data_IF_808796101840
#
_entry.id   IF_808796101840
#
_cell.length_a   1.000
_cell.length_b   1.000
_cell.length_c   1.000
_cell.angle_alpha   90.00
_cell.angle_beta   90.00
_cell.angle_gamma   90.00
#
_symmetry.space_group_name_H-M   'P 1'
#
loop_
_entity.id
_entity.type
_entity.pdbx_description
1 polymer ?
#
# COMPACT_ATOMS: atom_id res chain seq x y z
N UNK A 1 6.24 -13.52 51.29
CA UNK A 1 5.64 -14.17 50.98
C UNK A 1 4.60 -13.45 50.07
N UNK A 2 5.10 -12.81 48.90
CA UNK A 2 4.46 -11.12 48.03
C UNK A 2 3.62 -11.70 47.14
N UNK A 3 2.15 -11.90 46.71
CA UNK A 3 1.19 -12.84 46.17
C UNK A 3 0.89 -11.94 44.61
N UNK A 4 1.84 -12.98 43.70
CA UNK A 4 1.50 -12.29 42.16
C UNK A 4 -0.15 -12.16 42.16
N UNK A 5 -0.48 -10.76 42.41
CA UNK A 5 -1.74 -10.30 41.75
C UNK A 5 -1.84 -10.61 40.21
N UNK A 6 -2.37 -11.63 39.85
CA UNK A 6 -2.59 -11.62 38.60
C UNK A 6 -3.73 -10.59 37.74
N UNK A 7 -3.43 -9.65 36.86
CA UNK A 7 -4.17 -8.66 36.30
C UNK A 7 -4.85 -9.37 35.78
N UNK A 8 -6.13 -10.01 35.60
CA UNK A 8 -7.27 -10.07 34.84
C UNK A 8 -7.64 -8.88 33.64
N UNK A 9 -7.19 -8.65 32.93
CA UNK A 9 -7.76 -7.77 32.00
C UNK A 9 -8.45 -8.21 30.71
N UNK A 10 -9.46 -7.64 30.61
CA UNK A 10 -10.48 -7.99 29.82
C UNK A 10 -9.95 -7.15 28.07
N UNK A 11 -10.52 -8.15 27.42
CA UNK A 11 -10.17 -7.84 25.96
C UNK A 11 -10.87 -6.59 25.76
N UNK A 12 -11.41 -5.78 26.05
CA UNK A 12 -12.08 -4.56 26.30
C UNK A 12 -10.94 -3.74 27.01
N UNK A 13 -10.62 -3.86 27.93
CA UNK A 13 -9.59 -2.81 28.60
C UNK A 13 -8.07 -3.09 27.36
N UNK A 14 -7.93 -3.78 26.88
CA UNK A 14 -6.59 -3.88 25.86
C UNK A 14 -6.74 -2.94 24.71
N UNK A 15 -8.27 -3.16 24.39
CA UNK A 15 -8.53 -2.93 23.08
C UNK A 15 -8.57 -1.02 23.53
N UNK A 16 -9.00 -0.66 24.66
CA UNK A 16 -9.55 0.97 24.90
C UNK A 16 -8.09 1.28 25.13
N UNK A 17 -6.87 0.48 25.71
CA UNK A 17 -5.68 1.40 26.15
C UNK A 17 -5.41 1.83 24.40
N UNK A 18 -5.33 0.44 23.59
CA UNK A 18 -4.28 0.39 22.49
C UNK A 18 -5.21 1.77 21.90
N UNK A 19 -6.38 1.84 22.07
CA UNK A 19 -7.32 3.08 21.00
C UNK A 19 -6.24 4.26 21.72
N UNK A 20 -6.12 4.44 22.93
CA UNK A 20 -5.54 5.90 23.88
C UNK A 20 -4.47 5.82 23.39
N UNK A 21 -3.50 4.97 23.26
CA UNK A 21 -2.35 4.89 22.83
C UNK A 21 -2.15 4.85 20.81
N UNK A 22 -2.69 4.99 20.47
CA UNK A 22 -3.08 5.53 19.12
C UNK A 22 -3.20 6.78 18.82
N UNK A 23 -4.47 7.62 19.79
CA UNK A 23 -4.43 8.83 19.18
C UNK A 23 -3.38 9.55 20.20
N UNK A 24 -2.51 9.18 21.21
CA UNK A 24 -1.24 9.86 21.90
C UNK A 24 -0.39 10.14 20.69
N UNK A 25 -0.31 8.74 19.92
CA UNK A 25 0.65 9.22 18.75
C UNK A 25 0.30 9.71 17.81
N UNK A 26 -0.85 9.81 17.50
CA UNK A 26 -1.31 10.76 16.57
C UNK A 26 -1.08 12.24 16.80
N UNK A 27 -1.54 12.84 17.78
CA UNK A 27 -1.69 13.65 18.38
C UNK A 27 -0.50 14.58 18.70
N UNK A 28 0.68 13.41 19.15
CA UNK A 28 2.02 14.03 18.86
C UNK A 28 2.56 13.77 17.49
N UNK A 29 2.49 13.39 16.81
CA UNK A 29 3.07 13.52 15.32
C UNK A 29 1.95 14.47 14.50
N UNK A 30 0.66 14.92 14.60
CA UNK A 30 0.68 16.38 14.41
C UNK A 30 0.88 17.16 15.16
N UNK A 31 1.48 17.41 16.33
CA UNK A 31 2.14 18.52 17.21
C UNK A 31 3.45 18.98 16.89
N UNK A 32 4.19 17.54 16.45
CA UNK A 32 5.64 17.62 15.84
C UNK A 32 5.73 18.05 14.63
N UNK A 33 4.49 18.36 13.92
CA UNK A 33 4.58 18.41 12.14
C UNK A 33 4.50 17.32 10.91
N UNK A 34 4.95 16.24 11.83
CA UNK A 34 4.94 14.81 11.11
C UNK A 34 3.79 14.42 10.19
N UNK A 35 2.62 15.20 10.84
CA UNK A 35 1.36 14.28 9.89
C UNK A 35 0.93 16.03 9.15
N UNK A 36 2.00 16.96 8.48
CA UNK A 36 1.66 17.96 7.87
C UNK A 36 1.22 17.41 6.54
N UNK A 37 -0.04 17.21 5.57
CA UNK A 37 0.60 17.23 4.46
C UNK A 37 1.48 17.70 3.61
N UNK A 38 2.15 16.22 2.64
CA UNK A 38 3.32 16.75 2.32
C UNK A 38 2.94 17.72 1.15
N UNK A 39 3.28 18.70 1.56
CA UNK A 39 3.50 19.88 0.33
C UNK A 39 4.82 19.38 -0.40
N UNK A 40 4.87 19.08 -1.76
CA UNK A 40 6.16 18.86 -2.37
C UNK A 40 6.87 20.46 -2.08
N UNK A 41 8.26 19.45 -1.63
CA UNK A 41 9.28 20.41 -1.16
C UNK A 41 9.79 21.63 -2.71
N UNK A 42 9.92 22.75 -2.97
CA UNK A 42 9.66 23.31 -4.31
C UNK A 42 11.26 23.21 -4.19
N UNK A 43 12.15 22.44 -5.40
CA UNK A 43 13.53 21.51 -5.60
C UNK A 43 13.72 20.37 -5.79
N UNK A 44 12.52 19.43 -5.36
CA UNK A 44 13.10 17.95 -5.61
C UNK A 44 13.03 17.81 -6.78
N UNK A 45 13.23 17.26 -7.60
CA UNK A 45 13.20 17.23 -9.25
C UNK A 45 12.94 15.50 -9.59
N UNK A 46 12.74 15.03 -8.28
CA UNK A 46 12.17 13.35 -8.70
C UNK A 46 10.74 13.08 -8.44
N UNK A 47 10.13 13.31 -9.15
CA UNK A 47 8.97 12.76 -9.16
C UNK A 47 9.15 11.34 -10.17
N UNK A 48 8.77 10.47 -9.18
CA UNK A 48 8.44 9.01 -9.66
C UNK A 48 7.57 8.67 -11.03
N UNK A 49 8.22 8.72 -11.79
CA UNK A 49 7.91 8.94 -13.10
C UNK A 49 6.88 6.85 -13.34
N UNK A 50 5.72 6.84 -13.88
CA UNK A 50 5.03 5.87 -13.97
C UNK A 50 6.12 4.66 -14.81
N UNK A 51 6.76 4.96 -15.70
CA UNK A 51 7.80 4.22 -16.22
C UNK A 51 8.32 3.06 -15.15
N UNK A 52 9.00 3.78 -14.50
CA UNK A 52 10.13 3.13 -13.22
C UNK A 52 9.23 1.96 -12.69
N UNK A 53 7.75 2.23 -13.40
CA UNK A 53 7.22 0.85 -11.88
C UNK A 53 7.56 -0.78 -13.08
N UNK A 54 7.72 -0.28 -14.06
CA UNK A 54 8.37 -1.63 -15.13
C UNK A 54 9.81 -1.86 -14.95
N UNK A 55 10.51 -1.46 -13.72
CA UNK A 55 11.98 -1.77 -13.38
C UNK A 55 12.01 -3.08 -12.53
N UNK A 56 11.22 -2.61 -11.71
CA UNK A 56 11.45 -3.46 -10.31
C UNK A 56 10.31 -4.04 -9.95
N UNK A 57 10.15 -4.65 -8.91
CA UNK A 57 8.98 -5.25 -7.53
C UNK A 57 8.62 -4.00 -7.08
N UNK A 58 7.37 -4.69 -6.66
CA UNK A 58 6.95 -3.17 -5.94
C UNK A 58 5.73 -4.18 -4.91
N UNK A 59 5.50 -3.30 -3.40
CA UNK A 59 4.24 -3.73 -2.40
C UNK A 59 3.39 -2.80 -2.86
N UNK A 60 2.25 -3.64 -3.16
CA UNK A 60 1.32 -2.25 -3.42
C UNK A 60 0.22 -2.26 -2.47
N UNK A 61 0.36 -0.74 -2.31
CA UNK A 61 -0.28 -0.30 -1.02
C UNK A 61 -2.24 0.02 -1.75
N UNK A 62 -2.77 0.10 -0.66
CA UNK A 62 -4.49 0.86 -1.03
C UNK A 62 -3.92 2.56 -0.63
N UNK A 63 -4.46 2.92 -1.69
CA UNK A 63 -4.54 4.53 -1.64
C UNK A 63 -5.96 5.09 -1.02
N UNK A 64 -5.95 6.11 -0.21
CA UNK A 64 -6.97 6.37 -0.11
C UNK A 64 -7.55 7.59 -1.04
N UNK A 65 -8.97 7.38 -1.35
CA UNK A 65 -9.59 8.86 -1.77
C UNK A 65 -10.17 9.31 -0.77
N UNK A 66 -10.27 8.67 0.69
CA UNK A 66 -10.64 9.53 1.68
C UNK A 66 -9.93 9.87 2.86
N UNK A 67 -10.00 10.98 3.82
CA UNK A 67 -9.24 11.25 4.70
C UNK A 67 -8.33 10.46 5.45
N UNK A 68 -7.08 10.20 5.84
CA UNK A 68 -5.80 9.41 6.69
C UNK A 68 -6.81 9.28 7.89
N UNK A 69 -7.14 7.65 7.93
CA UNK A 69 -7.38 7.41 9.30
C UNK A 69 -5.99 6.22 10.32
N UNK A 70 -5.67 7.20 10.97
CA UNK A 70 -4.23 6.45 11.58
C UNK A 70 -4.29 5.37 12.49
N UNK A 71 -5.46 4.85 12.89
CA UNK A 71 -5.55 4.04 13.68
C UNK A 71 -6.00 2.88 12.52
N UNK A 72 -6.28 2.90 11.18
CA UNK A 72 -6.11 1.62 9.91
C UNK A 72 -5.01 1.34 9.31
N UNK A 73 -4.29 0.25 9.77
CA UNK A 73 -3.48 0.21 9.04
C UNK A 73 -3.27 -0.21 7.78
N UNK A 74 -2.04 0.23 7.08
CA UNK A 74 -2.48 0.16 5.46
C UNK A 74 -1.98 -1.19 5.41
N UNK A 75 -3.20 -1.34 4.18
CA UNK A 75 -3.35 -2.82 3.45
C UNK A 75 -2.69 -2.68 2.40
N UNK A 76 -2.03 -4.20 1.85
CA UNK A 76 -1.43 -4.50 0.42
C UNK A 76 -2.49 -5.34 -0.35
N UNK A 77 -2.17 -4.98 -1.52
CA UNK A 77 -2.59 -6.04 -2.36
C UNK A 77 -1.56 -7.30 -2.42
N UNK A 78 -2.15 -8.64 -2.16
CA UNK A 78 -1.82 -9.71 -1.71
C UNK A 78 -2.56 -10.74 -2.58
N UNK A 79 -1.72 -11.48 -3.00
CA UNK A 79 -1.83 -13.01 -3.39
C UNK A 79 -2.07 -13.91 -2.67
N UNK A 80 -2.88 -14.75 -2.14
CA UNK A 80 -3.07 -16.02 -1.49
C UNK A 80 -3.28 -17.34 -2.46
N UNK A 81 -2.27 -18.36 -1.94
CA UNK A 81 -1.90 -19.28 -3.04
C UNK A 81 -2.82 -20.12 -2.37
N UNK A 82 -3.59 -20.02 -1.26
CA UNK A 82 -4.68 -21.38 -0.54
C UNK A 82 -5.54 -21.06 -1.46
N UNK A 83 -6.29 -19.90 -1.84
CA UNK A 83 -7.84 -19.44 -2.47
C UNK A 83 -6.82 -19.51 -3.90
N UNK A 84 -5.81 -18.93 -4.59
CA UNK A 84 -5.80 -18.49 -5.54
C UNK A 84 -6.04 -17.57 -6.18
N UNK A 85 -6.04 -16.89 -5.37
CA UNK A 85 -6.99 -15.14 -5.57
C UNK A 85 -6.42 -13.98 -4.95
N UNK A 86 -6.86 -12.96 -5.28
CA UNK A 86 -6.56 -11.71 -4.30
C UNK A 86 -7.28 -10.98 -3.36
N UNK A 87 -6.86 -10.81 -2.14
CA UNK A 87 -7.08 -10.11 -1.14
C UNK A 87 -6.59 -9.10 -0.64
N UNK A 88 -6.80 -8.47 0.09
CA UNK A 88 -6.24 -6.82 1.54
C UNK A 88 -5.51 -7.69 1.97
N UNK A 89 -4.35 -7.54 2.75
CA UNK A 89 -3.46 -8.04 3.68
C UNK A 89 -2.61 -7.44 4.10
N UNK A 90 -2.08 -7.39 5.34
CA UNK A 90 -1.08 -6.71 5.95
C UNK A 90 0.42 -6.83 5.30
N UNK A 91 1.41 -6.31 5.34
CA UNK A 91 3.21 -6.54 4.81
C UNK A 91 3.50 -7.36 5.26
N UNK A 92 3.60 -8.11 6.73
CA UNK A 92 4.18 -9.16 6.79
C UNK A 92 3.60 -10.54 6.04
N UNK A 93 2.29 -10.92 5.33
CA UNK A 93 2.17 -11.51 4.93
C UNK A 93 2.88 -12.22 3.71
N UNK A 94 2.93 -13.40 3.15
CA UNK A 94 3.08 -14.03 2.07
C UNK A 94 2.63 -13.29 0.54
N UNK A 95 3.51 -13.49 -0.40
CA UNK A 95 2.69 -12.60 -1.41
C UNK A 95 1.96 -11.27 -1.86
N UNK A 96 2.79 -10.57 -0.96
CA UNK A 96 2.93 -9.41 -1.21
C UNK A 96 3.98 -8.79 -2.18
N UNK A 97 4.25 -9.14 -2.70
CA UNK A 97 5.30 -8.48 -3.94
C UNK A 97 5.07 -8.75 -5.32
N UNK A 98 5.07 -7.63 -5.78
CA UNK A 98 3.89 -7.39 -7.26
C UNK A 98 5.04 -7.19 -8.58
N UNK A 99 4.99 -7.34 -9.66
CA UNK A 99 5.34 -7.14 -10.95
C UNK A 99 5.01 -6.39 -11.97
N UNK A 100 5.20 -5.39 -12.60
CA UNK A 100 4.25 -5.25 -13.82
C UNK A 100 5.82 -5.02 -14.55
N UNK A 101 4.91 -5.81 -16.28
CA UNK A 101 5.69 -6.02 -16.97
C UNK A 101 4.84 -5.82 -18.12
N UNK A 102 5.32 -4.86 -18.72
CA UNK A 102 5.07 -3.86 -19.47
C UNK A 102 4.75 -4.67 -21.40
N UNK A 103 3.59 -4.60 -21.65
CA UNK A 103 3.81 -5.43 -23.51
C UNK A 103 3.17 -4.35 -24.28
N UNK A 104 2.94 -3.39 -24.57
CA UNK A 104 2.97 -1.94 -24.91
C UNK A 104 2.91 -0.77 -24.82
N UNK A 105 3.81 -0.32 -25.87
CA UNK A 105 3.25 1.49 -25.37
C UNK A 105 2.23 2.25 -25.26
N UNK A 106 2.19 3.31 -24.29
CA UNK A 106 0.69 3.62 -23.66
C UNK A 106 -0.14 4.43 -24.80
N UNK A 107 -1.86 3.97 -24.14
CA UNK A 107 -2.46 3.89 -24.93
C UNK A 107 -3.52 5.13 -24.22
N UNK A 108 -3.75 6.28 -24.37
CA UNK A 108 -4.39 7.30 -23.98
C UNK A 108 -3.70 7.84 -22.81
N UNK A 109 -2.79 7.90 -22.62
CA UNK A 109 -2.13 8.14 -21.10
C UNK A 109 -2.10 7.17 -19.92
N UNK A 110 -2.41 5.66 -20.66
CA UNK A 110 -2.66 4.28 -19.95
C UNK A 110 -1.25 3.42 -20.43
N UNK A 111 -0.65 3.36 -19.40
CA UNK A 111 0.51 1.95 -20.36
C UNK A 111 0.11 0.65 -20.10
N UNK A 112 0.19 -0.56 -20.94
CA UNK A 112 -0.80 -1.98 -21.04
C UNK A 112 0.22 -2.73 -20.64
N UNK A 113 0.34 -3.41 -19.21
CA UNK A 113 0.99 -4.11 -18.65
C UNK A 113 0.38 -5.43 -18.15
N UNK A 114 1.49 -6.54 -17.92
CA UNK A 114 0.55 -7.91 -17.02
C UNK A 114 1.44 -7.46 -15.49
N UNK A 115 0.25 -8.21 -14.60
CA UNK A 115 0.49 -8.24 -13.08
C UNK A 115 1.00 -9.56 -12.82
N UNK A 116 2.37 -9.60 -12.25
CA UNK A 116 2.54 -10.87 -11.37
C UNK A 116 2.65 -10.78 -10.22
N UNK A 117 2.15 -11.83 -9.22
CA UNK A 117 2.59 -12.38 -7.85
C UNK A 117 3.82 -12.55 -7.77
N UNK A 118 4.97 -12.76 -6.57
CA UNK A 118 6.40 -13.11 -6.12
C UNK A 118 5.83 -13.72 -5.06
N UNK A 119 6.16 -14.90 -5.04
CA UNK A 119 7.02 -15.46 -3.18
C UNK A 119 8.42 -15.95 -3.51
N UNK A 120 8.84 -15.15 -2.52
CA UNK A 120 10.44 -15.66 -2.22
C UNK A 120 10.60 -17.50 -2.87
N UNK A 121 11.25 -17.47 -3.71
CA UNK A 121 11.65 -19.24 -4.01
C UNK A 121 10.86 -19.62 -4.75
N UNK A 122 9.25 -19.02 -5.01
CA UNK A 122 8.31 -19.88 -5.90
C UNK A 122 8.51 -19.48 -7.37
N UNK A 123 7.63 -19.60 -8.29
CA UNK A 123 7.76 -19.07 -9.45
C UNK A 123 6.28 -18.34 -9.43
N UNK A 124 6.37 -17.27 -10.18
CA UNK A 124 5.84 -16.02 -10.38
C UNK A 124 4.08 -16.66 -10.63
N UNK A 125 2.86 -15.82 -9.88
CA UNK A 125 1.58 -16.24 -10.75
C UNK A 125 1.10 -14.71 -11.37
N UNK A 126 0.65 -15.23 -12.14
CA UNK A 126 -0.18 -14.35 -13.16
C UNK A 126 -1.38 -13.69 -12.58
N UNK A 127 -1.88 -12.80 -12.50
CA UNK A 127 -3.74 -11.57 -12.18
C UNK A 127 -4.27 -11.75 -13.41
N UNK A 128 -5.27 -12.42 -13.38
CA UNK A 128 -6.22 -12.90 -14.17
C UNK A 128 -7.14 -11.60 -14.12
N UNK A 129 -8.57 -12.03 -15.13
CA UNK A 129 -9.60 -10.56 -15.04
C UNK A 129 -10.17 -11.16 -13.68
N UNK A 130 -10.40 -12.31 -13.35
CA UNK A 130 -11.26 -12.84 -12.53
C UNK A 130 -10.99 -12.19 -11.28
N UNK A 131 -9.52 -12.01 -10.90
CA UNK A 131 -8.78 -11.36 -9.49
C UNK A 131 -8.31 -13.03 -9.31
N UNK A 132 -8.12 -14.15 -10.24
CA UNK A 132 -7.32 -15.28 -9.52
C UNK A 132 -5.87 -15.17 -10.34
N UNK A 133 -5.40 -16.04 -9.66
CA UNK A 133 -3.89 -15.98 -9.38
C UNK A 133 -3.83 -17.60 -10.75
N UNK A 134 -2.60 -17.61 -11.71
CA UNK A 134 -2.22 -18.64 -12.49
C UNK A 134 -1.06 -18.71 -12.57
N UNK A 135 -0.27 -19.86 -12.80
CA UNK A 135 0.69 -20.31 -12.75
C UNK A 135 1.42 -20.37 -13.90
N UNK A 136 0.40 -20.25 -15.24
CA UNK A 136 0.92 -20.01 -16.46
C UNK A 136 0.39 -18.45 -16.56
N UNK A 137 1.79 -17.74 -16.55
CA UNK A 137 1.74 -15.91 -16.55
C UNK A 137 1.19 -15.46 -17.67
N UNK A 138 1.52 -16.33 -19.21
CA UNK A 138 0.73 -16.33 -20.38
C UNK A 138 -0.65 -15.78 -20.20
N UNK A 139 -1.66 -16.42 -19.22
CA UNK A 139 -2.81 -16.13 -19.29
C UNK A 139 -3.17 -15.20 -18.15
N UNK A 140 -2.02 -14.09 -17.84
CA UNK A 140 -2.69 -12.58 -17.11
C UNK A 140 -3.38 -11.90 -17.85
N UNK A 141 -3.97 -11.28 -17.19
CA UNK A 141 -4.87 -9.85 -17.88
C UNK A 141 -3.40 -9.01 -17.77
N UNK A 142 -3.97 -8.36 -19.48
CA UNK A 142 -3.19 -6.97 -19.49
C UNK A 142 -4.33 -5.76 -19.19
N UNK A 143 -3.93 -4.97 -18.50
CA UNK A 143 -3.67 -4.02 -16.87
C UNK A 143 -3.21 -2.70 -17.67
N UNK A 144 -4.90 -2.05 -17.98
CA UNK A 144 -4.00 -0.81 -18.36
C UNK A 144 -3.88 0.18 -16.83
N UNK A 145 -2.76 0.35 -16.66
CA UNK A 145 -1.91 1.62 -15.55
C UNK A 145 -1.69 2.59 -15.95
N UNK A 146 -2.41 4.07 -14.98
CA UNK A 146 -2.20 4.85 -15.64
C UNK A 146 -1.89 6.13 -14.14
N UNK A 147 -1.21 7.10 -14.11
CA UNK A 147 -0.21 7.58 -13.08
C UNK A 147 -1.91 8.31 -12.75
N UNK A 148 -1.69 8.34 -10.92
CA UNK A 148 -2.20 8.78 -10.03
C UNK A 148 -1.82 10.28 -9.17
N UNK A 149 -2.86 11.21 -8.81
CA UNK A 149 -1.99 12.28 -7.97
C UNK A 149 -1.90 11.35 -6.67
N UNK A 150 -0.54 11.90 -6.35
CA UNK A 150 -0.12 11.48 -5.02
C UNK A 150 -0.43 12.15 -3.90
N UNK A 151 -1.12 11.39 -2.84
CA UNK A 151 -1.57 11.75 -1.40
C UNK A 151 -0.81 11.63 -0.16
N UNK A 152 -0.21 10.61 -0.25
CA UNK A 152 0.87 10.12 1.14
C UNK A 152 2.32 10.53 1.00
N UNK A 153 3.08 10.48 -0.33
CA UNK A 153 3.91 11.50 -1.11
C UNK A 153 5.65 10.67 -0.62
N UNK A 154 6.29 9.54 -0.49
CA UNK A 154 7.13 9.33 -0.47
C UNK A 154 7.64 9.68 -2.09
N UNK A 155 9.07 10.34 -2.09
CA UNK A 155 9.78 10.47 -3.11
C UNK A 155 10.20 9.45 -3.88
N UNK A 156 9.62 8.13 -3.53
CA UNK A 156 9.75 7.06 -4.26
C UNK A 156 8.58 6.16 -4.35
N UNK A 157 7.46 6.57 -4.02
CA UNK A 157 6.15 5.62 -4.44
C UNK A 157 5.31 6.22 -5.77
N UNK A 158 5.07 5.39 -6.32
CA UNK A 158 4.29 5.62 -7.41
C UNK A 158 2.79 5.43 -7.47
N UNK A 159 2.16 6.64 -7.53
CA UNK A 159 0.45 6.58 -7.36
C UNK A 159 -0.53 6.13 -8.79
N UNK A 160 -0.90 5.15 -8.50
CA UNK A 160 -1.58 4.56 -10.42
C UNK A 160 -3.15 4.19 -9.75
N UNK A 161 -3.83 4.40 -11.15
CA UNK A 161 -4.83 3.19 -11.13
C UNK A 161 -4.74 2.20 -12.18
N UNK A 162 -5.49 1.43 -11.83
CA UNK A 162 -5.15 -0.04 -12.86
C UNK A 162 -6.82 -0.62 -13.46
N UNK A 163 -7.09 -0.93 -14.70
CA UNK A 163 -7.58 -1.08 -15.13
C UNK A 163 -7.86 -2.21 -15.75
N UNK A 164 -8.86 -3.46 -16.05
CA UNK A 164 -9.02 -3.98 -17.05
C UNK A 164 -9.13 -4.07 -18.52
N UNK A 165 -7.68 -3.97 -18.81
CA UNK A 165 -7.57 -3.88 -20.53
C UNK A 165 -9.25 -4.49 -21.37
N UNK A 166 -9.87 -5.70 -20.64
CA UNK A 166 -11.30 -6.18 -21.68
C UNK A 166 -12.27 -4.96 -21.29
N UNK A 167 -12.57 -4.52 -20.30
CA UNK A 167 -13.55 -4.01 -19.84
C UNK A 167 -13.64 -2.87 -19.19
N UNK A 168 -12.21 -2.30 -18.53
CA UNK A 168 -12.02 -0.83 -18.06
C UNK A 168 -12.80 -1.14 -16.73
N UNK A 169 -12.96 -1.97 -15.94
CA UNK A 169 -13.22 -1.52 -14.87
C UNK A 169 -11.94 -1.51 -13.82
N UNK A 170 -12.18 -0.88 -12.73
CA UNK A 170 -11.10 -0.34 -12.07
C UNK A 170 -10.73 -1.52 -11.22
N UNK A 171 -9.38 -1.94 -10.45
CA UNK A 171 -9.27 -2.45 -9.60
C UNK A 171 -9.37 -1.83 -8.40
N UNK A 172 -10.38 -2.17 -7.41
CA UNK A 172 -10.31 -1.38 -6.18
C UNK A 172 -10.42 -1.67 -5.20
N UNK A 173 -9.99 -1.30 -3.82
CA UNK A 173 -9.62 -1.81 -2.29
C UNK A 173 -11.11 -1.40 -1.58
N UNK A 174 -11.46 -2.11 -0.91
CA UNK A 174 -12.47 -1.95 0.25
C UNK A 174 -11.77 -2.20 1.33
N UNK A 175 -11.02 -1.26 2.30
CA UNK A 175 -9.96 -1.40 3.47
C UNK A 175 -10.96 -2.38 4.35
N UNK A 176 -12.23 -1.67 4.57
CA UNK A 176 -13.35 -1.86 5.76
C UNK A 176 -13.58 -3.73 5.75
N UNK A 177 -13.77 -4.28 4.76
CA UNK A 177 -13.99 -5.47 4.81
C UNK A 177 -12.65 -6.33 3.78
N UNK A 178 -11.55 -5.63 4.13
CA UNK A 178 -10.49 -6.06 3.53
C UNK A 178 -10.56 -7.21 1.83
N UNK A 179 -11.54 -6.59 1.19
CA UNK A 179 -11.60 -6.79 0.10
C UNK A 179 -11.20 -6.23 -1.21
N UNK A 180 -10.96 -6.94 -2.21
CA UNK A 180 -10.64 -6.83 -3.80
C UNK A 180 -11.60 -6.89 -4.83
N UNK A 181 -11.78 -5.79 -5.57
CA UNK A 181 -13.13 -6.25 -6.59
C UNK A 181 -12.30 -5.33 -7.60
N UNK A 182 -13.18 -5.61 -9.04
CA UNK A 182 -13.16 -5.42 -10.56
C UNK A 182 -14.87 -4.46 -10.30
N UNK A 183 -14.58 -2.99 -10.51
CA UNK A 183 -15.69 -2.12 -10.38
C UNK A 183 -15.74 -1.00 -11.63
N UNK A 184 -16.85 -0.77 -11.93
CA UNK A 184 -16.96 0.33 -12.71
C UNK A 184 -16.95 1.62 -12.04
N UNK A 185 -16.68 2.87 -12.79
CA UNK A 185 -16.13 4.20 -12.28
C UNK A 185 -17.78 4.37 -11.56
N UNK A 186 -18.81 4.21 -11.81
CA UNK A 186 -19.84 4.70 -11.31
C UNK A 186 -19.98 3.79 -9.95
N UNK A 187 -19.59 2.84 -10.04
CA UNK A 187 -20.01 1.80 -8.52
C UNK A 187 -18.39 2.01 -7.34
N UNK A 188 -17.79 2.46 -8.29
CA UNK A 188 -16.82 2.40 -7.21
C UNK A 188 -16.90 3.82 -6.27
N UNK A 189 -17.32 4.79 -7.13
CA UNK A 189 -17.43 6.24 -6.81
C UNK A 189 -18.68 6.26 -5.60
N UNK A 190 -19.37 5.07 -5.35
CA UNK A 190 -20.19 4.79 -4.01
C UNK A 190 -19.41 5.41 -2.48
N UNK A 191 -20.54 6.36 -1.99
CA UNK A 191 -20.16 6.93 -0.80
C UNK A 191 -21.04 6.23 0.49
N UNK A 192 -20.25 6.00 1.36
CA UNK A 192 -21.14 5.66 2.86
C UNK A 192 -22.10 6.93 3.55
N UNK A 193 -22.68 6.62 4.52
CA UNK A 193 -23.33 7.80 5.05
C UNK A 193 -23.04 9.07 5.48
N UNK A 194 -20.96 9.19 5.99
CA UNK A 194 -20.47 10.05 5.93
C UNK A 194 -19.85 10.89 4.69
N UNK A 195 -20.19 10.39 3.71
CA UNK A 195 -19.66 11.23 2.30
C UNK A 195 -18.26 10.76 1.96
N UNK A 196 -17.67 9.30 2.78
CA UNK A 196 -16.80 9.14 1.89
C UNK A 196 -16.71 7.84 1.34
N UNK A 197 -15.63 7.56 0.44
CA UNK A 197 -15.73 6.86 -0.27
C UNK A 197 -15.73 5.11 0.05
N UNK A 198 -16.64 4.41 -0.12
CA UNK A 198 -16.39 2.99 0.26
C UNK A 198 -15.39 1.59 -0.56
N UNK A 199 -14.76 2.45 -1.79
CA UNK A 199 -13.89 1.78 -2.57
C UNK A 199 -13.08 2.78 -2.49
N UNK A 200 -11.88 2.17 -2.89
CA UNK A 200 -10.18 2.91 -3.90
C UNK A 200 -10.40 2.35 -4.69
N UNK A 201 -10.24 3.58 -5.92
CA UNK A 201 -9.71 3.22 -7.32
C UNK A 201 -8.19 3.19 -7.33
N UNK A 202 -7.66 4.00 -6.72
CA UNK A 202 -6.11 3.98 -6.52
C UNK A 202 -5.25 3.54 -5.73
N UNK A 203 -3.79 2.90 -6.14
CA UNK A 203 -2.86 2.09 -5.39
C UNK A 203 -1.57 2.98 -5.42
N UNK A 204 -1.19 2.65 -4.27
CA UNK A 204 0.17 3.23 -3.91
C UNK A 204 1.27 1.86 -4.66
N UNK A 205 2.61 2.07 -5.61
CA UNK A 205 3.34 0.84 -5.35
C UNK A 205 4.78 1.59 -4.75
N UNK A 206 5.02 1.21 -3.53
CA UNK A 206 6.48 1.56 -3.17
C UNK A 206 7.08 0.37 -3.58
N UNK A 207 8.47 0.39 -4.24
CA UNK A 207 9.55 -0.46 -4.42
C UNK A 207 10.00 -1.13 -3.53
N UNK A 208 10.09 -2.42 -3.98
CA UNK A 208 10.59 -3.85 -3.32
C UNK A 208 11.82 -3.04 -2.89
N UNK A 209 12.45 -2.92 -1.46
CA UNK A 209 13.77 -2.42 -1.41
C UNK A 209 14.78 -4.13 -1.21
N UNK A 210 15.60 -4.40 -2.47
CA UNK A 210 16.04 -5.34 -2.52
C UNK A 210 17.63 -5.54 -1.40
N UNK A 211 17.57 -6.45 -0.93
CA UNK A 211 19.19 -6.55 -0.48
C UNK A 211 20.13 -6.24 -0.62
N UNK A 212 20.34 -6.54 -2.52
CA UNK A 212 21.41 -6.79 -2.81
C UNK A 212 21.91 -5.41 -3.09
N UNK A 213 21.98 -4.07 -2.99
CA UNK A 213 22.72 -3.18 -2.34
C UNK A 213 22.95 -3.31 -1.29
N UNK A 214 24.39 -3.58 -0.94
CA UNK A 214 24.95 -3.76 -0.03
C UNK A 214 25.46 -2.57 1.30
N UNK A 215 24.55 -1.33 1.08
CA UNK A 215 24.57 -0.35 1.14
C UNK A 215 23.18 0.15 1.84
N UNK A 216 21.98 -1.19 1.92
CA UNK A 216 20.29 -0.20 2.33
C UNK A 216 20.07 -1.15 3.83
N UNK A 217 21.47 -1.91 4.78
CA UNK A 217 20.91 -1.36 6.23
C UNK A 217 20.46 -0.41 7.02
N UNK A 218 21.42 0.73 6.22
CA UNK A 218 21.29 2.40 6.50
C UNK A 218 20.20 3.11 6.17
N UNK A 219 18.81 2.01 5.01
CA UNK A 219 17.13 2.98 4.95
C UNK A 219 16.73 2.24 6.07
N UNK A 220 16.71 1.16 6.71
CA UNK A 220 15.49 0.85 7.59
C UNK A 220 16.24 1.66 9.24
N UNK A 221 17.29 1.10 9.39
CA UNK A 221 18.45 1.94 10.30
C UNK A 221 17.73 3.87 10.72
N UNK A 222 18.07 4.39 8.87
CA UNK A 222 17.17 5.73 8.90
C UNK A 222 16.28 5.80 8.99
N UNK A 223 15.30 4.89 8.79
CA UNK A 223 13.63 5.14 8.97
C UNK A 223 13.32 5.15 10.26
N UNK A 224 14.28 4.18 11.03
CA UNK A 224 13.51 3.98 12.38
C UNK A 224 15.03 5.11 13.47
N UNK A 225 15.89 5.45 13.06
CA UNK A 225 16.83 6.38 13.56
C UNK A 225 16.28 7.71 13.91
N UNK A 226 16.49 8.13 12.25
CA UNK A 226 15.61 9.63 12.04
C UNK A 226 14.51 10.34 12.60
N UNK A 227 13.84 9.02 12.87
CA UNK A 227 12.59 9.08 14.16
C UNK A 227 12.85 10.24 15.30
N UNK A 228 14.02 9.33 15.70
CA UNK A 228 14.55 9.37 17.12
C UNK A 228 16.34 10.67 17.21
N UNK A 229 16.55 11.58 16.27
CA UNK A 229 17.58 11.84 15.97
C UNK A 229 17.20 13.44 16.17
N UNK A 230 16.39 14.01 16.47
CA UNK A 230 15.72 15.55 15.83
C UNK A 230 15.34 15.98 17.58
N UNK A 231 15.47 15.26 18.59
CA UNK A 231 15.02 15.20 20.14
C UNK A 231 16.42 15.48 20.38
N UNK A 232 17.36 16.96 19.94
CA UNK A 232 18.43 17.57 20.61
C UNK A 232 17.84 17.78 22.06
N UNK A 233 18.62 16.72 22.86
CA UNK A 233 18.57 16.61 24.41
C UNK A 233 20.29 17.01 24.85
N UNK A 234 20.89 18.40 24.56
CA UNK A 234 21.81 18.87 25.21
C UNK A 234 21.20 18.36 26.39
N UNK A 235 21.68 17.95 27.35
CA UNK A 235 21.92 17.84 28.92
C UNK A 235 23.62 18.48 29.43
N UNK A 236 23.66 19.71 29.36
CA UNK A 236 24.74 19.93 31.16
C UNK A 236 24.01 19.33 32.10
#
# INVERSE_FOLDING_TARGET
MDGEKKLNRTAQDVEQDLRKYTRQLVDQAERDGLLRSFEPQPGSDYVPTIERLFEGKYIIGTWRRSPYRPAAFPLALMGSMTSMSVTLGTFDQSCVVWRFTLKSPPVDEAFIATMECHELGEKPHGLTADLDLVSDTSRSLEWLVQAYEPFRGDSLDIAVTIRSSIDGRFLCSNESTKKVALLTKHDADIRDAVGNFVWNIAWECSPELSPATGGDLDFLDKYLTETNTDMGMDLL
#
